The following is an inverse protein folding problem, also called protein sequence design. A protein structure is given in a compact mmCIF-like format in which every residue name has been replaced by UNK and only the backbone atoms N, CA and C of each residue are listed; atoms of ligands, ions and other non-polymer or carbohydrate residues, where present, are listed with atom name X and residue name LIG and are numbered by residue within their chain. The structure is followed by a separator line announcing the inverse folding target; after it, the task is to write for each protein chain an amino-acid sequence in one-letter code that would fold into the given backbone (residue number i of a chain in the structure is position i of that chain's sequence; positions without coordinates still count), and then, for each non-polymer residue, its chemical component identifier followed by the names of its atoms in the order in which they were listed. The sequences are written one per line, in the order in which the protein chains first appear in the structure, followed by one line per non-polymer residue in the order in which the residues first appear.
data_IF_399589748553
#
_entry.id   IF_399589748553
#
_cell.length_a   1.000
_cell.length_b   1.000
_cell.length_c   1.000
_cell.angle_alpha   90.00
_cell.angle_beta   90.00
_cell.angle_gamma   90.00
#
_symmetry.space_group_name_H-M   'P 1'
#
loop_
_entity.id
_entity.type
_entity.pdbx_description
1 polymer ?
#
# COMPACT_ATOMS: atom_id res chain seq x y z
N UNK A 1 -14.92 5.40 -16.28
CA UNK A 1 -14.59 5.55 -14.93
C UNK A 1 -13.35 6.62 -14.98
N UNK A 2 -12.91 7.34 -14.15
CA UNK A 2 -11.82 8.30 -14.51
C UNK A 2 -10.71 7.91 -13.50
N UNK A 3 -10.99 6.74 -12.82
CA UNK A 3 -9.90 5.94 -11.90
C UNK A 3 -8.68 5.12 -13.03
N UNK A 4 -9.53 4.65 -13.72
CA UNK A 4 -9.04 3.76 -14.81
C UNK A 4 -7.98 4.60 -15.58
N UNK A 5 -8.32 5.52 -15.84
CA UNK A 5 -6.94 5.79 -16.81
C UNK A 5 -5.64 6.61 -15.75
N UNK A 6 -5.97 6.40 -14.77
CA UNK A 6 -5.19 6.29 -13.42
C UNK A 6 -3.96 5.08 -12.90
N UNK A 7 -4.63 3.96 -13.66
CA UNK A 7 -4.02 2.55 -13.53
C UNK A 7 -4.90 1.70 -12.79
N UNK A 8 -5.92 2.24 -12.09
CA UNK A 8 -7.03 1.09 -11.13
C UNK A 8 -7.31 0.49 -11.94
N UNK A 9 -7.22 -0.89 -12.32
CA UNK A 9 -7.59 -1.76 -13.23
C UNK A 9 -6.81 -3.37 -12.52
N UNK A 10 -8.12 -3.96 -12.04
CA UNK A 10 -7.67 -5.62 -11.62
C UNK A 10 -6.92 -5.98 -12.41
N UNK A 11 -5.35 -6.63 -11.97
CA UNK A 11 -4.35 -6.97 -12.63
C UNK A 11 -4.60 -8.72 -12.15
N UNK A 12 -4.81 -9.41 -11.47
CA UNK A 12 -5.29 -10.77 -10.89
C UNK A 12 -3.78 -10.94 -10.59
N UNK A 13 -3.02 -10.23 -10.17
CA UNK A 13 -1.88 -10.56 -9.28
C UNK A 13 -2.08 -10.83 -7.84
N UNK A 14 -1.20 -11.81 -7.19
CA UNK A 14 -1.01 -12.34 -5.93
C UNK A 14 0.04 -12.67 -5.31
N UNK A 15 0.41 -11.90 -3.77
CA UNK A 15 1.49 -12.05 -3.11
C UNK A 15 1.57 -14.05 -3.03
N UNK A 16 3.16 -13.97 -3.63
CA UNK A 16 3.73 -15.53 -3.17
C UNK A 16 4.83 -15.14 -2.30
N UNK A 17 4.89 -15.40 -1.23
CA UNK A 17 5.55 -14.89 0.01
C UNK A 17 6.74 -15.93 0.11
N UNK A 18 8.34 -15.48 -0.14
CA UNK A 18 9.57 -16.39 -0.33
C UNK A 18 9.37 -17.34 0.50
N UNK A 19 10.00 -18.50 0.27
CA UNK A 19 10.16 -19.64 1.19
C UNK A 19 9.35 -19.76 1.65
N UNK A 20 7.61 -19.70 1.45
CA UNK A 20 6.42 -20.10 2.46
C UNK A 20 6.59 -19.04 3.41
N UNK A 21 6.74 -17.96 3.77
CA UNK A 21 6.37 -17.01 4.50
C UNK A 21 4.98 -17.09 5.29
N UNK A 22 4.93 -17.18 6.65
CA UNK A 22 3.76 -17.20 7.07
C UNK A 22 3.28 -15.60 7.65
N UNK A 23 2.70 -14.70 6.24
CA UNK A 23 2.43 -13.31 6.60
C UNK A 23 1.02 -13.41 6.54
N UNK A 24 0.53 -12.19 7.23
CA UNK A 24 -0.53 -11.49 7.08
C UNK A 24 -1.38 -11.48 5.34
N UNK A 25 -2.11 -12.22 4.78
CA UNK A 25 -2.91 -11.95 3.76
C UNK A 25 -3.83 -11.25 3.53
N UNK A 26 -4.11 -11.20 2.50
CA UNK A 26 -5.44 -9.95 1.14
C UNK A 26 -6.03 -10.82 1.06
N UNK A 27 -7.37 -10.42 2.35
CA UNK A 27 -8.75 -11.05 2.08
C UNK A 27 -9.72 -10.86 0.79
N UNK A 28 -11.08 -10.90 0.79
CA UNK A 28 -11.64 -10.04 -0.37
C UNK A 28 -11.77 -8.75 -0.74
N UNK A 29 -11.52 -7.92 0.04
CA UNK A 29 -10.93 -6.84 -0.24
C UNK A 29 -9.86 -6.11 -1.18
N UNK A 30 -9.43 -7.16 -2.22
CA UNK A 30 -8.44 -6.85 -3.56
C UNK A 30 -8.70 -5.50 -3.73
N UNK A 31 -7.68 -5.44 -4.88
CA UNK A 31 -7.47 -4.56 -5.55
C UNK A 31 -8.31 -4.18 -7.47
N UNK A 32 -8.67 -2.70 -7.18
CA UNK A 32 -9.46 -2.58 -8.41
C UNK A 32 -10.92 -2.69 -7.99
N UNK A 33 -11.13 -3.61 -6.91
CA UNK A 33 -12.66 -3.90 -6.93
C UNK A 33 -13.82 -2.75 -6.92
N UNK A 34 -14.40 -3.02 -7.78
CA UNK A 34 -15.81 -1.68 -8.00
C UNK A 34 -16.79 -1.78 -6.88
N UNK A 35 -17.26 -0.23 -6.05
CA UNK A 35 -17.80 -0.36 -5.23
C UNK A 35 -18.87 0.76 -5.64
N UNK A 36 -19.02 1.33 -7.02
CA UNK A 36 -20.07 2.13 -7.12
C UNK A 36 -21.23 1.78 -7.27
N UNK A 37 -21.61 0.62 -7.09
CA UNK A 37 -22.99 -0.35 -6.38
C UNK A 37 -23.07 0.78 -5.04
N UNK A 38 -22.13 0.72 -4.40
CA UNK A 38 -22.33 0.61 -3.12
C UNK A 38 -22.65 2.05 -2.69
N UNK A 39 -22.04 3.35 -4.04
CA UNK A 39 -22.01 4.46 -4.17
C UNK A 39 -23.16 5.27 -4.66
N UNK A 40 -24.47 4.78 -5.14
CA UNK A 40 -25.21 5.05 -5.89
C UNK A 40 -24.86 5.79 -7.38
N UNK A 41 -23.81 5.07 -8.12
CA UNK A 41 -23.73 5.42 -8.76
C UNK A 41 -22.22 6.11 -9.01
N UNK A 42 -21.64 6.60 -8.28
CA UNK A 42 -20.62 7.19 -7.92
C UNK A 42 -19.39 6.77 -8.29
N UNK A 43 -18.47 6.75 -9.14
CA UNK A 43 -16.92 5.89 -9.43
C UNK A 43 -16.85 6.01 -8.31
N UNK A 44 -16.63 4.43 -7.64
CA UNK A 44 -15.44 4.00 -6.56
C UNK A 44 -14.70 2.76 -6.71
N UNK A 45 -13.86 3.04 -7.52
CA UNK A 45 -12.80 1.85 -7.17
C UNK A 45 -12.14 1.69 -6.22
N UNK A 46 -11.92 0.62 -5.84
CA UNK A 46 -10.41 -0.12 -4.44
C UNK A 46 -9.03 0.07 -5.20
N UNK A 47 -8.74 1.44 -4.57
CA UNK A 47 -7.51 2.01 -4.62
C UNK A 47 -6.03 1.45 -3.81
N UNK A 48 -6.03 0.39 -3.38
CA UNK A 48 -5.27 -0.29 -2.76
C UNK A 48 -5.73 -2.00 -1.95
N UNK A 49 -5.29 -2.41 -1.28
CA UNK A 49 -5.91 -3.90 -1.03
C UNK A 49 -6.06 -3.85 1.08
N UNK A 50 -7.07 -4.48 1.42
CA UNK A 50 -7.10 -4.60 2.82
C UNK A 50 -6.67 -5.82 3.58
N UNK A 51 -5.58 -5.67 4.10
CA UNK A 51 -5.12 -6.82 5.12
C UNK A 51 -5.42 -6.68 6.76
N UNK A 52 -6.29 -7.72 6.69
CA UNK A 52 -6.98 -8.12 7.90
C UNK A 52 -5.80 -8.57 9.09
N UNK A 53 -6.48 -7.48 10.34
CA UNK A 53 -5.52 -8.40 11.30
C UNK A 53 -5.71 -7.50 12.81
N UNK A 54 -6.05 -7.99 13.37
CA UNK A 54 -6.55 -7.68 15.10
C UNK A 54 -5.44 -6.23 15.65
N UNK A 55 -6.82 -5.28 15.57
CA UNK A 55 -6.42 -3.78 16.36
C UNK A 55 -5.23 -3.87 17.53
N UNK A 56 -4.38 -3.05 16.63
CA UNK A 56 -2.89 -2.62 17.56
C UNK A 56 -1.82 -3.18 16.86
N UNK A 57 -1.96 -3.94 16.02
CA UNK A 57 -0.91 -5.11 15.24
C UNK A 57 -0.35 -3.50 14.60
N UNK A 58 1.40 -4.06 14.84
CA UNK A 58 2.13 -2.82 14.49
C UNK A 58 2.06 -2.76 12.83
N UNK A 59 1.91 -1.94 11.84
CA UNK A 59 2.50 -1.81 10.60
C UNK A 59 4.13 -1.28 10.48
N UNK A 60 4.97 -1.85 9.47
CA UNK A 60 6.20 -1.24 9.29
C UNK A 60 6.03 -0.31 8.15
N UNK A 61 7.06 0.16 7.77
CA UNK A 61 7.37 0.57 6.44
C UNK A 61 8.23 -0.47 5.35
N UNK A 62 7.41 -0.45 4.49
CA UNK A 62 8.37 -1.77 3.12
C UNK A 62 8.91 -1.38 2.36
N UNK A 63 9.57 0.03 2.85
CA UNK A 63 10.74 0.12 2.15
C UNK A 63 11.78 1.45 2.80
N UNK A 64 12.90 2.03 2.18
CA UNK A 64 13.58 3.24 3.04
C UNK A 64 12.73 4.18 1.96
N UNK A 65 12.57 4.88 3.05
CA UNK A 65 11.92 6.47 2.54
C UNK A 65 12.06 7.82 3.22
N UNK A 66 10.95 8.22 3.43
CA UNK A 66 10.70 9.41 3.91
C UNK A 66 8.75 9.91 4.30
N UNK A 67 8.62 9.87 5.63
CA UNK A 67 7.76 10.64 5.72
C UNK A 67 7.05 11.68 4.95
N UNK A 68 6.07 11.61 3.54
CA UNK A 68 5.38 12.88 3.54
C UNK A 68 3.71 13.61 3.57
N UNK A 69 3.47 12.52 4.38
CA UNK A 69 2.14 12.76 4.92
C UNK A 69 1.59 12.03 6.10
N UNK A 70 0.77 12.49 7.03
CA UNK A 70 0.43 12.25 8.36
C UNK A 70 -0.92 13.15 8.20
N UNK A 71 -1.88 12.40 8.55
CA UNK A 71 -3.25 13.05 8.69
C UNK A 71 -4.41 12.60 9.51
N UNK A 72 -5.00 12.95 10.27
CA UNK A 72 -6.23 12.53 10.66
C UNK A 72 -7.51 11.93 10.40
N UNK A 73 -7.40 12.80 9.40
CA UNK A 73 -8.96 12.59 7.83
C UNK A 73 -10.16 12.04 8.72
N UNK A 74 -10.27 13.04 9.72
CA UNK A 74 -11.43 13.29 10.93
C UNK A 74 -12.61 13.33 9.50
N UNK A 75 -14.25 12.72 9.89
CA UNK A 75 -14.89 12.54 9.03
C UNK A 75 -14.92 11.91 7.46
N UNK A 76 -13.55 11.59 7.16
CA UNK A 76 -13.24 10.78 6.09
C UNK A 76 -13.25 9.40 5.71
N UNK A 77 -13.94 9.00 5.31
CA UNK A 77 -13.44 7.55 5.11
C UNK A 77 -12.18 6.54 5.10
N UNK A 78 -10.85 7.28 5.13
CA UNK A 78 -9.39 6.90 4.53
C UNK A 78 -9.38 6.96 6.30
N UNK A 79 -9.79 7.24 7.55
CA UNK A 79 -9.43 7.72 8.70
C UNK A 79 -7.63 7.93 9.07
N UNK A 80 -7.38 7.41 9.79
CA UNK A 80 -6.21 8.23 10.13
C UNK A 80 -5.08 7.36 9.02
N UNK A 81 -4.23 8.03 8.95
CA UNK A 81 -3.25 7.83 7.52
C UNK A 81 -1.63 8.45 7.72
N UNK A 82 -0.65 7.55 7.24
CA UNK A 82 0.44 8.24 6.92
C UNK A 82 0.84 7.64 5.59
N UNK A 83 2.07 8.38 4.87
CA UNK A 83 2.15 7.89 3.96
C UNK A 83 3.74 8.48 3.65
N UNK A 84 5.07 7.50 2.92
CA UNK A 84 5.85 7.45 2.91
C UNK A 84 6.27 7.60 1.51
N UNK A 85 7.24 8.04 1.05
CA UNK A 85 8.07 8.91 -0.52
C UNK A 85 9.28 7.67 -0.66
N UNK A 86 9.66 7.28 -1.56
CA UNK A 86 10.48 6.34 -1.88
C UNK A 86 11.15 6.89 -3.08
N UNK A 87 12.50 6.91 -2.98
CA UNK A 87 13.50 6.85 -4.53
C UNK A 87 13.38 5.72 -4.96
N UNK A 88 13.62 5.80 -6.33
CA UNK A 88 13.66 4.94 -7.21
C UNK A 88 14.69 3.93 -6.32
N UNK A 89 16.21 4.36 -6.29
CA UNK A 89 17.40 3.79 -5.79
C UNK A 89 17.11 2.62 -4.25
N UNK A 90 16.01 3.25 -3.83
CA UNK A 90 15.49 2.50 -2.20
C UNK A 90 15.12 1.77 -2.50
N UNK A 91 13.69 1.46 -3.46
CA UNK A 91 12.83 0.49 -3.70
C UNK A 91 13.34 -0.60 -4.82
N UNK A 92 14.34 0.01 -5.91
CA UNK A 92 15.02 -0.66 -6.84
C UNK A 92 13.98 -0.38 -8.53
N UNK A 93 12.34 0.24 -7.88
CA UNK A 93 11.88 0.41 -9.21
C UNK A 93 12.15 1.84 -9.82
N UNK A 94 11.98 2.07 -11.44
CA UNK A 94 12.23 3.26 -11.95
C UNK A 94 11.47 4.15 -11.94
N UNK A 95 10.62 4.13 -10.31
CA UNK A 95 9.91 5.22 -9.98
C UNK A 95 10.22 5.59 -8.62
N UNK A 96 9.48 7.39 -8.82
CA UNK A 96 9.11 7.69 -7.50
C UNK A 96 7.77 6.91 -6.93
N UNK A 97 7.98 6.23 -5.65
CA UNK A 97 7.13 5.54 -4.99
C UNK A 97 6.26 6.14 -4.14
N UNK A 98 5.44 5.51 -3.89
CA UNK A 98 4.67 6.27 -2.33
C UNK A 98 3.37 5.30 -1.87
N UNK A 99 3.91 4.72 -0.33
CA UNK A 99 3.24 3.82 0.29
C UNK A 99 2.05 4.47 1.07
N UNK A 100 0.83 4.80 0.94
CA UNK A 100 0.14 4.76 1.59
C UNK A 100 -0.34 4.05 2.66
N UNK A 101 -0.61 4.30 4.29
CA UNK A 101 -1.09 3.57 5.23
C UNK A 101 -2.31 3.87 5.90
N UNK A 102 -3.27 3.82 6.00
CA UNK A 102 -4.89 3.87 6.13
C UNK A 102 -5.18 3.12 7.33
N UNK A 103 -6.62 3.82 8.33
CA UNK A 103 -7.76 2.92 9.08
C UNK A 103 -6.50 2.70 10.13
N UNK A 104 -5.50 4.00 10.48
CA UNK A 104 -4.43 3.33 11.71
C UNK A 104 -5.17 3.98 13.07
N UNK A 105 -4.57 3.27 13.82
CA UNK A 105 -5.54 3.34 15.40
C UNK A 105 -4.84 5.07 16.07
N UNK A 106 -3.52 5.29 15.85
CA UNK A 106 -3.49 6.51 16.36
C UNK A 106 -2.54 7.26 15.32
N UNK A 107 -2.75 8.69 15.13
CA UNK A 107 -1.60 9.59 14.43
C UNK A 107 -0.28 8.79 14.43
N UNK A 108 0.56 8.72 13.16
CA UNK A 108 2.16 8.46 13.64
C UNK A 108 2.92 9.35 14.61
N UNK A 109 3.56 8.76 14.93
CA UNK A 109 4.38 9.33 16.08
C UNK A 109 5.97 10.78 15.34
N UNK A 110 5.93 9.69 13.97
CA UNK A 110 6.93 10.47 12.78
C UNK A 110 6.48 11.84 11.79
N UNK A 111 6.82 12.94 12.50
CA UNK A 111 6.69 13.84 11.78
C UNK A 111 6.88 13.56 10.14
N UNK A 112 6.19 14.71 9.60
CA UNK A 112 6.68 14.84 7.87
C UNK A 112 7.89 14.86 7.85
N UNK A 113 8.86 14.47 6.56
CA UNK A 113 10.35 15.12 6.89
C UNK A 113 11.09 13.50 7.29
N UNK A 114 10.82 12.86 8.32
CA UNK A 114 11.80 12.14 8.78
C UNK A 114 12.20 11.02 7.93
N UNK A 115 13.27 10.96 7.64
CA UNK A 115 13.41 9.52 7.40
C UNK A 115 13.45 8.30 7.66
N UNK A 116 12.68 6.97 7.26
CA UNK A 116 12.69 5.92 7.81
C UNK A 116 13.42 4.70 6.74
N UNK A 117 13.65 3.79 7.74
CA UNK A 117 14.19 2.69 7.25
C UNK A 117 13.29 1.60 6.94
N UNK A 118 13.62 0.53 6.46
CA UNK A 118 12.60 -0.32 6.04
C UNK A 118 12.38 -1.19 7.16
N UNK A 119 11.01 -1.54 7.42
CA UNK A 119 11.14 -2.49 8.73
C UNK A 119 10.68 -1.28 10.03
N UNK A 120 10.62 -0.35 10.01
CA UNK A 120 10.71 1.07 11.29
C UNK A 120 8.91 0.98 11.23
N UNK A 121 8.51 1.27 12.47
CA UNK A 121 6.95 1.26 12.99
C UNK A 121 6.64 2.41 12.73
N UNK A 122 5.32 2.55 11.67
CA UNK A 122 4.99 3.53 11.22
C UNK A 122 3.77 3.73 12.09
N UNK A 123 3.03 2.80 12.53
CA UNK A 123 1.45 2.99 13.02
C UNK A 123 1.12 1.87 13.59
N UNK A 124 -0.33 1.59 14.21
CA UNK A 124 -0.57 0.61 14.57
C UNK A 124 -2.56 0.38 13.36
N UNK A 125 -2.77 -0.69 13.56
CA UNK A 125 -4.04 -0.77 12.39
C UNK A 125 -5.56 -0.80 13.35
N UNK A 126 -6.03 -0.34 13.21
CA UNK A 126 -7.64 0.06 13.40
C UNK A 126 -8.55 0.07 12.23
N UNK A 127 -9.79 0.40 12.51
CA UNK A 127 -10.51 1.01 11.59
C UNK A 127 -10.95 2.19 11.49
N UNK A 128 -10.55 3.00 12.17
CA UNK A 128 -10.32 4.44 11.62
C UNK A 128 -10.97 4.89 10.48
N UNK A 129 -11.72 6.14 10.70
CA UNK A 129 -12.08 6.62 9.71
C UNK A 129 -13.86 6.27 10.11
N UNK A 130 -14.65 7.01 8.79
CA UNK A 130 -16.16 7.18 8.27
C UNK A 130 -16.72 6.12 7.86
N UNK A 131 -17.21 4.84 9.30
CA UNK A 131 -17.90 3.79 8.65
C UNK A 131 -19.65 4.07 8.21
N UNK A 132 -19.70 3.05 6.89
CA UNK A 132 -21.24 2.93 6.75
C UNK A 132 -21.90 2.80 8.02
N UNK A 133 -23.48 1.83 7.38
CA UNK A 133 -24.26 1.69 8.72
C UNK A 133 -24.08 0.18 9.69
N UNK A 134 -22.66 -0.24 8.88
CA UNK A 134 -21.80 -1.44 9.31
C UNK A 134 -20.59 -1.29 10.30
N UNK A 135 -20.30 -1.48 11.08
CA UNK A 135 -19.11 -1.43 11.67
C UNK A 135 -18.21 -2.09 10.97
N UNK A 136 -16.93 -1.24 10.50
CA UNK A 136 -15.85 -2.28 9.43
C UNK A 136 -15.14 -2.91 10.45
N UNK A 137 -14.66 -4.04 9.89
CA UNK A 137 -13.50 -4.78 10.86
C UNK A 137 -12.02 -4.26 10.52
N UNK A 138 -11.18 -4.66 11.40
CA UNK A 138 -10.05 -4.11 11.79
C UNK A 138 -9.32 -4.44 10.30
N UNK A 139 -8.39 -3.08 9.59
CA UNK A 139 -8.01 -3.69 8.48
C UNK A 139 -6.37 -3.09 7.85
N UNK A 140 -5.47 -3.14 7.48
CA UNK A 140 -4.50 -2.39 7.52
C UNK A 140 -5.34 -1.94 5.69
N UNK A 141 -5.58 -0.84 5.33
CA UNK A 141 -5.33 -0.36 3.74
C UNK A 141 -4.07 -0.32 3.22
N UNK A 142 -3.38 -0.66 2.38
CA UNK A 142 -2.19 -0.29 1.44
C UNK A 142 -2.24 -0.33 0.61
N UNK A 143 -1.86 1.07 -0.23
CA UNK A 143 -1.74 1.36 -1.38
C UNK A 143 -0.65 2.48 -1.55
N UNK A 144 -0.32 1.50 -2.87
CA UNK A 144 0.86 2.30 -3.90
C UNK A 144 0.59 2.84 -4.84
N UNK A 145 1.00 4.71 -5.01
CA UNK A 145 1.00 5.27 -6.08
C UNK A 145 2.59 5.00 -6.76
N UNK A 146 2.60 5.83 -7.99
CA UNK A 146 3.78 5.88 -8.80
C UNK A 146 3.99 7.53 -9.48
N UNK A 147 5.23 7.53 -9.51
CA UNK A 147 5.38 8.90 -10.65
C UNK A 147 6.75 8.96 -11.11
N UNK A 148 6.99 8.91 -12.66
CA UNK A 148 8.26 9.62 -12.98
C UNK A 148 8.99 10.48 -12.42
N UNK A 149 8.51 11.61 -12.11
CA UNK A 149 8.75 12.90 -11.59
C UNK A 149 8.53 12.78 -10.12
N UNK A 150 10.12 13.06 -9.51
CA UNK A 150 10.28 13.59 -8.06
C UNK A 150 9.31 14.61 -7.39
N UNK A 151 8.50 15.59 -8.33
CA UNK A 151 7.88 16.29 -7.76
C UNK A 151 6.79 16.05 -7.24
N UNK A 152 6.07 16.33 -6.05
CA UNK A 152 5.57 15.95 -5.44
C UNK A 152 4.76 17.34 -4.39
N UNK A 153 3.18 17.34 -3.99
CA UNK A 153 2.44 18.06 -3.11
C UNK A 153 1.93 17.80 -1.79
N UNK A 154 1.64 18.28 -0.89
CA UNK A 154 0.54 17.40 0.33
C UNK A 154 -0.15 19.05 0.59
N UNK A 155 -1.65 18.77 0.96
CA UNK A 155 -2.20 20.25 1.50
C UNK A 155 -3.23 19.87 2.68
N UNK A 156 -2.45 18.96 3.41
CA UNK A 156 -2.47 18.71 4.76
C UNK A 156 -4.07 17.64 5.05
N UNK A 157 -4.14 17.07 3.85
CA UNK A 157 -5.19 15.70 3.59
C UNK A 157 -4.75 14.62 2.68
N UNK A 158 -4.10 15.07 1.53
CA UNK A 158 -3.53 14.33 0.72
C UNK A 158 -2.28 14.83 0.28
N UNK A 159 -1.27 13.62 -0.16
CA UNK A 159 -0.45 13.70 -0.63
C UNK A 159 -0.61 13.29 -1.96
N UNK A 160 0.02 14.66 -2.91
CA UNK A 160 -0.13 13.77 -4.47
C UNK A 160 0.88 14.02 -5.57
N UNK A 161 1.55 12.79 -6.09
CA UNK A 161 2.44 12.50 -6.67
C UNK A 161 2.31 13.46 -7.55
N UNK A 162 3.25 14.42 -8.29
CA UNK A 162 2.96 15.02 -9.87
C UNK A 162 2.61 14.09 -10.79
N UNK A 163 1.53 14.24 -11.82
CA UNK A 163 1.75 12.85 -12.62
C UNK A 163 1.50 11.42 -12.41
N UNK A 164 0.97 11.48 -11.33
CA UNK A 164 0.55 10.30 -10.42
C UNK A 164 -0.14 8.92 -10.79
N UNK A 165 0.19 7.61 -10.58
CA UNK A 165 -1.01 6.94 -11.45
C UNK A 165 -0.59 5.97 -9.59
N UNK A 166 -1.82 5.04 -9.50
CA UNK A 166 -2.31 3.93 -8.70
C UNK A 166 -1.30 2.97 -9.16
N UNK A 167 -0.68 1.93 -8.67
CA UNK A 167 -0.33 0.58 -8.86
C UNK A 167 -1.01 -0.10 -7.72
N UNK A 168 -1.22 -1.23 -8.35
CA UNK A 168 -1.40 -2.81 -7.45
C UNK A 168 -0.18 -2.64 -6.45
N UNK A 169 -0.83 -2.93 -5.15
CA UNK A 169 0.29 -3.16 -4.26
C UNK A 169 0.81 -3.99 -4.49
N UNK A 170 0.87 -5.61 -5.01
CA UNK A 170 1.41 -6.29 -4.99
C UNK A 170 2.19 -6.25 -6.35
N UNK A 171 1.97 -5.44 -6.92
CA UNK A 171 3.06 -5.13 -8.13
C UNK A 171 4.50 -4.45 -7.94
N UNK A 172 3.86 -3.57 -6.66
CA UNK A 172 5.04 -3.35 -6.25
C UNK A 172 6.50 -3.61 -5.77
N UNK A 173 6.34 -5.29 -5.48
CA UNK A 173 7.22 -6.13 -5.15
C UNK A 173 7.62 -6.87 -6.81
N UNK A 174 6.98 -6.68 -7.72
CA UNK A 174 7.66 -7.01 -8.91
C UNK A 174 9.37 -6.46 -8.99
N UNK A 175 9.79 -7.92 -9.24
CA UNK A 175 11.49 -7.24 -9.83
C UNK A 175 11.86 -7.14 -11.24
N UNK A 176 10.73 -7.11 -12.04
CA UNK A 176 11.09 -7.16 -13.32
C UNK A 176 9.72 -6.82 -14.15
N UNK A 177 9.76 -5.58 -14.94
CA UNK A 177 8.64 -5.25 -15.97
C UNK A 177 7.92 -6.39 -16.28
N UNK A 178 6.73 -6.34 -16.89
CA UNK A 178 6.12 -4.41 -16.75
C UNK A 178 5.28 -3.94 -15.52
N UNK A 179 5.24 -2.76 -15.06
CA UNK A 179 4.79 -2.21 -13.94
C UNK A 179 3.85 -1.74 -14.69
N UNK A 180 3.63 -0.79 -15.67
CA UNK A 180 2.41 -0.14 -16.06
C UNK A 180 0.75 -1.25 -16.19
N UNK A 181 -0.22 -0.50 -16.04
CA UNK A 181 -1.30 -1.75 -15.37
C UNK A 181 -1.40 -2.57 -17.23
N UNK A 182 -2.26 -1.80 -18.03
CA UNK A 182 -2.26 -2.72 -19.28
C UNK A 182 -1.69 -4.32 -19.43
N UNK A 183 0.05 -3.52 -19.37
CA UNK A 183 0.86 -4.59 -19.85
C UNK A 183 0.64 -6.05 -18.78
N UNK A 184 0.53 -5.57 -17.09
CA UNK A 184 0.43 -6.08 -16.01
C UNK A 184 -0.75 -6.97 -16.50
N UNK A 185 -2.07 -6.41 -16.84
CA UNK A 185 -3.33 -7.40 -17.16
C UNK A 185 -3.18 -8.26 -18.15
N UNK A 186 -2.36 -8.48 -18.87
CA UNK A 186 -2.25 -9.36 -20.28
C UNK A 186 -0.87 -10.42 -19.76
N UNK A 187 -0.22 -10.16 -18.62
CA UNK A 187 0.46 -11.83 -18.15
C UNK A 187 -0.03 -13.00 -18.36
N UNK A 188 1.07 -13.81 -18.35
CA UNK A 188 0.06 -15.56 -18.44
C UNK A 188 0.12 -15.71 -17.00
N UNK A 189 -0.90 -16.73 -16.27
CA UNK A 189 -1.18 -16.79 -15.07
C UNK A 189 -0.32 -17.04 -14.22
N UNK A 190 1.25 -17.72 -14.83
CA UNK A 190 2.35 -18.30 -14.07
C UNK A 190 3.40 -17.25 -13.68
N UNK A 191 2.76 -16.01 -14.09
CA UNK A 191 3.68 -14.54 -13.77
C UNK A 191 2.66 -13.79 -12.92
N UNK A 192 1.66 -14.14 -12.39
CA UNK A 192 0.92 -13.40 -11.56
C UNK A 192 1.04 -13.62 -9.88
N UNK A 193 1.43 -14.60 -9.51
CA UNK A 193 2.32 -14.72 -8.36
C UNK A 193 3.14 -14.07 -7.91
N UNK A 194 3.47 -13.56 -7.44
CA UNK A 194 4.63 -12.12 -7.17
C UNK A 194 5.40 -12.80 -5.96
N UNK A 195 6.61 -12.69 -5.94
CA UNK A 195 7.52 -13.60 -4.82
C UNK A 195 7.51 -11.73 -3.94
N UNK A 196 7.32 -12.58 -3.01
CA UNK A 196 6.99 -11.17 -1.85
C UNK A 196 8.18 -11.35 -0.54
N UNK A 197 9.22 -10.63 -0.58
CA UNK A 197 10.18 -10.42 0.55
C UNK A 197 9.12 -9.80 2.02
N UNK A 198 9.89 -10.32 3.26
CA UNK A 198 9.24 -9.88 4.64
C UNK A 198 10.27 -10.05 5.67
N UNK A 199 9.97 -9.32 6.42
CA UNK A 199 10.69 -9.28 7.94
C UNK A 199 10.50 -10.57 8.79
N UNK A 200 11.02 -11.53 9.17
CA UNK A 200 10.11 -12.33 10.44
C UNK A 200 10.14 -11.62 11.50
N UNK A 201 9.51 -12.25 12.74
CA UNK A 201 9.38 -11.50 14.25
C UNK A 201 10.44 -10.86 15.12
N UNK A 202 11.42 -11.80 14.81
CA UNK A 202 12.58 -11.33 15.42
C UNK A 202 13.62 -10.90 14.34
N UNK A 203 12.94 -9.99 13.42
CA UNK A 203 13.67 -8.54 11.91
C UNK A 203 15.00 -9.53 11.72
N UNK A 204 14.65 -10.85 11.32
CA UNK A 204 15.40 -11.12 9.99
C UNK A 204 14.84 -10.76 9.23
N UNK A 205 15.43 -10.47 8.06
CA UNK A 205 14.37 -10.20 6.38
C UNK A 205 14.91 -11.00 5.66
N UNK A 206 13.97 -12.07 5.39
CA UNK A 206 13.57 -12.65 3.77
C UNK A 206 13.67 -12.45 2.84
N UNK A 207 14.35 -12.37 1.38
CA UNK A 207 16.03 -12.34 1.74
C UNK A 207 16.85 -11.28 2.12
N UNK A 208 18.13 -11.73 2.88
CA UNK A 208 18.53 -10.46 3.11
C UNK A 208 18.77 -9.03 2.66
N UNK A 209 18.74 -9.64 0.82
CA UNK A 209 19.25 -8.73 0.17
C UNK A 209 17.94 -7.82 -0.55
N UNK A 210 16.71 -7.48 0.14
CA UNK A 210 15.98 -7.34 -0.46
C UNK A 210 15.35 -5.72 0.05
N UNK A 211 15.17 -5.15 -1.06
CA UNK A 211 15.09 -3.75 -0.94
C UNK A 211 13.14 -3.21 -0.14
N UNK A 212 12.28 -3.74 -0.43
CA UNK A 212 10.82 -4.05 -0.54
C UNK A 212 10.11 -5.13 0.59
N UNK A 213 9.62 -5.30 1.27
CA UNK A 213 9.22 -6.13 2.34
C UNK A 213 7.38 -5.96 1.88
N UNK A 214 6.76 -7.06 3.18
CA UNK A 214 5.48 -6.93 3.15
C UNK A 214 5.34 -5.71 4.32
N UNK A 215 4.03 -5.38 4.49
CA UNK A 215 4.06 -3.92 5.48
C UNK A 215 3.61 -4.31 6.82
N UNK A 216 4.04 -6.00 7.25
CA UNK A 216 4.24 -6.76 8.36
C UNK A 216 4.92 -7.47 8.70
N UNK A 217 5.67 -7.79 9.95
CA UNK A 217 6.36 -8.69 10.48
C UNK A 217 5.63 -10.03 10.25
N UNK A 218 5.91 -11.37 9.94
CA UNK A 218 5.69 -12.83 9.16
C UNK A 218 5.92 -13.73 10.51
N UNK A 219 5.38 -14.57 10.70
CA UNK A 219 5.66 -16.04 11.32
C UNK A 219 6.65 -17.12 10.66
#
# INVERSE_FOLDING_TARGET
MPYRRHGVVETGLQPDFINNGNCPEIDSEQWAIDYTYKRGGRAALHKGIDIPQPRGTLVIAVANGMVVGRFMNDGNRKGIEVMLRHTPEQTGLPYWTYSQYTHLLNMSPLPVGTKVKMGDDIGMISNSGKMGRRVRRDALHFAILYSQSPDWAHDGVVVTPKDGYFMDPVAFYRDQPPYDTPSMVELPSSQKRIPVAYFKRDNTLVPATAKRIWPFRCK
#
